data_IF_423524211809
#
_entry.id   IF_423524211809
#
_cell.length_a   1.000
_cell.length_b   1.000
_cell.length_c   1.000
_cell.angle_alpha   90.00
_cell.angle_beta   90.00
_cell.angle_gamma   90.00
#
_symmetry.space_group_name_H-M   'P 1'
#
loop_
_entity.id
_entity.type
_entity.pdbx_description
1 polymer ?
#
# COMPACT_ATOMS: atom_id res chain seq x y z
N UNK A 1 69.32 -13.69 -56.55
CA UNK A 1 69.39 -13.29 -55.05
C UNK A 1 68.56 -12.58 -54.46
N UNK A 2 67.26 -12.85 -54.14
CA UNK A 2 66.26 -12.02 -53.84
C UNK A 2 65.43 -12.75 -52.96
N UNK A 3 65.65 -12.20 -51.30
CA UNK A 3 64.94 -12.68 -50.01
C UNK A 3 63.40 -12.55 -50.03
N UNK A 4 61.98 -13.29 -49.98
CA UNK A 4 61.24 -12.87 -50.19
C UNK A 4 60.83 -13.14 -48.41
N UNK A 5 60.67 -12.37 -47.67
CA UNK A 5 60.09 -12.39 -45.85
C UNK A 5 58.55 -12.36 -46.34
N UNK A 6 58.22 -13.50 -45.68
CA UNK A 6 56.42 -13.83 -45.87
C UNK A 6 56.22 -13.00 -44.20
N UNK A 7 55.25 -12.22 -44.23
CA UNK A 7 54.56 -11.80 -43.12
C UNK A 7 53.44 -12.63 -43.39
N UNK A 8 53.34 -12.90 -41.83
CA UNK A 8 52.14 -13.86 -41.16
C UNK A 8 51.31 -12.91 -40.76
N UNK A 9 50.12 -12.49 -41.22
CA UNK A 9 48.99 -12.03 -40.57
C UNK A 9 48.32 -12.68 -39.47
N UNK A 10 48.42 -12.72 -38.63
CA UNK A 10 47.80 -13.23 -37.30
C UNK A 10 46.57 -12.22 -37.15
N UNK A 11 44.83 -12.68 -37.67
CA UNK A 11 43.98 -12.15 -37.85
C UNK A 11 43.27 -12.65 -36.55
N UNK A 12 43.39 -11.57 -35.22
CA UNK A 12 42.26 -12.16 -33.96
C UNK A 12 41.30 -11.71 -34.25
N UNK A 13 40.67 -12.68 -34.52
CA UNK A 13 38.95 -12.59 -33.96
C UNK A 13 38.84 -12.27 -32.76
N UNK A 14 38.29 -10.97 -32.43
CA UNK A 14 37.46 -10.50 -31.27
C UNK A 14 36.34 -10.73 -31.38
N UNK A 15 36.13 -12.26 -30.55
CA UNK A 15 34.56 -12.25 -30.44
C UNK A 15 33.91 -11.57 -29.78
N UNK A 16 33.06 -10.92 -30.91
CA UNK A 16 32.04 -10.03 -29.79
C UNK A 16 31.13 -10.69 -28.81
N UNK A 17 30.91 -10.91 -27.37
CA UNK A 17 30.19 -11.48 -26.94
C UNK A 17 28.93 -10.59 -26.83
N UNK A 18 27.80 -11.14 -27.25
CA UNK A 18 27.17 -10.64 -27.64
C UNK A 18 26.23 -10.53 -26.59
N UNK A 19 26.52 -10.18 -25.02
CA UNK A 19 25.64 -10.11 -23.94
C UNK A 19 24.09 -9.87 -24.35
N UNK A 20 23.46 -10.64 -24.68
CA UNK A 20 21.76 -10.05 -24.63
C UNK A 20 21.43 -9.41 -23.51
N UNK A 21 20.77 -8.47 -23.80
CA UNK A 21 20.17 -7.26 -23.01
C UNK A 21 19.29 -7.79 -22.60
N UNK A 22 18.87 -8.45 -21.26
CA UNK A 22 18.08 -8.56 -20.68
C UNK A 22 17.16 -7.75 -20.95
N UNK A 23 15.53 -8.34 -21.16
CA UNK A 23 14.57 -7.52 -21.51
C UNK A 23 13.99 -6.73 -20.18
N UNK A 24 13.47 -5.56 -20.33
CA UNK A 24 12.96 -5.01 -19.65
C UNK A 24 11.94 -5.36 -18.39
N UNK A 25 11.80 -5.46 -17.04
CA UNK A 25 10.66 -5.55 -16.59
C UNK A 25 9.66 -4.65 -16.49
N UNK A 26 8.88 -4.83 -17.09
CA UNK A 26 7.34 -3.39 -16.91
C UNK A 26 6.15 -3.80 -16.24
N UNK A 27 6.31 -2.76 -15.45
CA UNK A 27 4.74 -2.03 -14.54
C UNK A 27 4.05 -1.00 -14.81
N UNK A 28 2.95 -1.56 -15.32
CA UNK A 28 1.69 -0.41 -15.53
C UNK A 28 1.37 0.08 -13.98
N UNK A 29 1.78 1.75 -14.32
CA UNK A 29 0.67 2.92 -12.94
C UNK A 29 -0.30 3.03 -13.23
N UNK A 30 -1.50 2.60 -12.60
CA UNK A 30 -2.74 3.48 -12.93
C UNK A 30 -2.75 4.34 -11.70
N UNK A 31 -2.29 5.44 -12.40
CA UNK A 31 -1.81 6.19 -11.45
C UNK A 31 -3.19 7.16 -11.47
N UNK A 32 -3.41 8.12 -10.21
CA UNK A 32 -4.11 9.73 -10.26
C UNK A 32 -3.47 10.32 -9.75
N UNK A 33 -3.30 11.59 -10.44
CA UNK A 33 -2.46 12.96 -10.29
C UNK A 33 -3.02 14.24 -10.38
N UNK A 34 -4.54 13.97 -10.27
CA UNK A 34 -5.53 14.92 -10.52
C UNK A 34 -6.90 14.67 -9.64
N UNK A 35 -7.45 16.10 -10.03
CA UNK A 35 -8.45 15.85 -8.38
C UNK A 35 -8.59 15.77 -7.18
N UNK A 36 -9.53 15.69 -6.16
CA UNK A 36 -9.72 15.58 -5.03
C UNK A 36 -8.50 14.55 -4.41
N UNK A 37 -8.15 13.92 -4.82
CA UNK A 37 -7.59 12.70 -4.52
C UNK A 37 -6.08 12.45 -4.74
N UNK A 38 -5.28 13.79 -5.85
CA UNK A 38 -4.69 13.64 -6.46
C UNK A 38 -3.13 14.07 -5.70
N UNK A 39 -3.12 14.06 -4.34
CA UNK A 39 -2.55 14.50 -3.06
C UNK A 39 -2.07 13.37 -2.65
N UNK A 40 -2.12 12.50 -2.53
CA UNK A 40 -2.24 10.76 -2.24
C UNK A 40 -1.52 10.13 -3.00
N UNK A 41 -2.05 10.46 -4.59
CA UNK A 41 -1.87 9.34 -5.72
C UNK A 41 -0.56 10.17 -6.05
N UNK A 42 0.25 11.11 -5.84
CA UNK A 42 0.88 12.06 -6.39
C UNK A 42 1.84 11.41 -5.58
N UNK A 43 2.04 11.39 -4.06
CA UNK A 43 2.86 11.17 -2.76
C UNK A 43 3.12 9.79 -3.34
N UNK A 44 2.20 8.72 -2.76
CA UNK A 44 2.52 7.13 -3.55
C UNK A 44 3.10 6.95 -4.96
N UNK A 45 2.26 7.21 -5.69
CA UNK A 45 3.26 6.61 -7.49
C UNK A 45 4.77 7.90 -7.36
N UNK A 46 4.96 9.17 -7.12
CA UNK A 46 6.11 9.85 -6.28
C UNK A 46 6.82 8.68 -6.20
N UNK A 47 6.29 7.88 -4.97
CA UNK A 47 7.28 7.29 -4.52
C UNK A 47 8.12 5.65 -5.11
N UNK A 48 6.95 5.41 -5.49
CA UNK A 48 7.10 4.20 -6.86
C UNK A 48 8.30 4.50 -7.58
N UNK A 49 8.05 5.57 -8.13
CA UNK A 49 8.96 6.08 -9.61
C UNK A 49 10.05 6.40 -9.15
N UNK A 50 10.18 6.72 -8.20
CA UNK A 50 11.86 7.34 -7.09
C UNK A 50 12.50 6.38 -7.13
N UNK A 51 11.63 5.22 -6.56
CA UNK A 51 12.23 3.82 -6.40
C UNK A 51 13.52 3.02 -7.85
N UNK A 52 12.14 3.26 -8.26
CA UNK A 52 12.39 2.50 -9.64
C UNK A 52 13.46 3.48 -10.35
N UNK A 53 13.35 4.59 -10.02
CA UNK A 53 14.47 5.18 -10.60
C UNK A 53 15.93 5.36 -10.06
N UNK A 54 16.04 4.79 -8.42
CA UNK A 54 17.29 4.40 -7.85
C UNK A 54 17.49 2.93 -8.26
N UNK A 55 16.81 1.83 -8.38
CA UNK A 55 16.64 0.36 -8.82
C UNK A 55 17.86 0.69 -10.55
N UNK A 56 17.30 1.29 -11.23
CA UNK A 56 17.71 1.51 -12.71
C UNK A 56 19.18 2.45 -12.54
N UNK A 57 19.01 3.35 -11.56
CA UNK A 57 20.75 4.15 -11.71
C UNK A 57 21.84 2.89 -10.62
N UNK A 58 21.32 1.76 -9.63
CA UNK A 58 22.12 0.99 -9.28
C UNK A 58 21.81 -0.20 -10.56
N UNK A 59 21.95 -0.29 -11.60
CA UNK A 59 22.21 -1.23 -12.59
C UNK A 59 20.74 -2.27 -12.59
N UNK A 60 19.51 -1.97 -12.26
CA UNK A 60 18.46 -2.44 -12.43
C UNK A 60 18.30 -3.88 -11.47
N UNK A 61 17.52 -4.85 -11.33
CA UNK A 61 17.38 -5.74 -10.69
C UNK A 61 18.54 -7.54 -11.38
N UNK A 62 19.38 -7.31 -10.56
CA UNK A 62 20.10 -8.16 -11.53
C UNK A 62 20.90 -7.60 -13.08
N UNK A 63 20.34 -6.59 -12.95
CA UNK A 63 21.12 -6.18 -15.12
C UNK A 63 19.29 -6.30 -15.51
N UNK A 64 18.33 -6.28 -14.97
CA UNK A 64 17.27 -6.13 -15.60
C UNK A 64 16.68 -4.96 -15.20
N UNK A 65 16.22 -3.77 -16.04
CA UNK A 65 15.63 -2.68 -15.37
C UNK A 65 14.23 -2.62 -15.05
N UNK A 66 13.80 -1.62 -14.64
CA UNK A 66 12.27 -1.53 -14.74
C UNK A 66 11.59 -0.47 -15.46
N UNK A 67 10.65 -0.82 -15.98
CA UNK A 67 10.03 0.46 -17.06
C UNK A 67 8.39 0.36 -16.63
N UNK A 68 7.80 1.65 -16.57
CA UNK A 68 7.08 1.78 -16.51
C UNK A 68 5.59 3.01 -17.41
N UNK A 69 4.60 2.78 -17.78
CA UNK A 69 4.11 3.77 -17.71
C UNK A 69 2.67 3.88 -17.09
N UNK A 70 2.47 5.51 -17.10
CA UNK A 70 1.25 5.98 -16.06
C UNK A 70 0.00 5.69 -17.22
N UNK A 71 -1.47 5.74 -16.38
CA UNK A 71 -2.60 5.92 -16.93
C UNK A 71 -3.35 7.00 -16.12
N UNK A 72 -4.07 8.26 -16.10
CA UNK A 72 -4.07 8.69 -15.49
C UNK A 72 -6.10 8.30 -14.64
N UNK A 73 -6.13 7.94 -13.98
CA UNK A 73 -7.47 7.20 -13.58
C UNK A 73 -8.36 8.02 -12.95
N UNK A 74 -8.26 8.90 -12.44
CA UNK A 74 -8.91 10.00 -11.77
C UNK A 74 -9.25 9.47 -10.96
N UNK A 75 -8.57 8.51 -9.79
CA UNK A 75 -9.41 7.55 -8.61
C UNK A 75 -11.09 7.11 -9.27
N UNK A 76 -11.52 7.22 -10.84
CA UNK A 76 -12.95 6.54 -11.00
C UNK A 76 -12.63 4.53 -11.29
N UNK A 77 -13.34 4.53 -11.02
CA UNK A 77 -13.07 2.64 -11.17
C UNK A 77 -13.04 2.57 -12.72
N UNK A 78 -14.30 2.90 -13.38
CA UNK A 78 -14.34 3.11 -15.15
C UNK A 78 -13.64 2.36 -15.95
N UNK A 79 -12.45 4.56 -15.53
CA UNK A 79 -10.98 4.67 -15.96
C UNK A 79 -10.31 3.87 -15.56
N UNK A 80 -10.04 3.33 -14.25
CA UNK A 80 -9.14 2.18 -13.74
C UNK A 80 -9.18 0.91 -14.46
N UNK A 81 -10.75 0.41 -14.91
CA UNK A 81 -10.06 -1.02 -15.56
C UNK A 81 -10.19 -0.56 -17.42
N UNK A 82 -10.24 0.30 -17.98
CA UNK A 82 -10.30 0.94 -18.68
C UNK A 82 -7.99 1.13 -18.97
N UNK A 83 -7.67 1.70 -18.42
CA UNK A 83 -6.52 2.09 -18.17
C UNK A 83 -5.81 0.38 -18.05
N UNK A 84 -6.44 -0.53 -16.75
CA UNK A 84 -5.55 -1.68 -17.40
C UNK A 84 -5.55 -2.80 -18.28
N UNK A 85 -7.18 -2.55 -19.04
CA UNK A 85 -6.89 -3.20 -20.28
C UNK A 85 -6.37 -2.65 -21.25
N UNK A 86 -5.64 -1.58 -21.52
CA UNK A 86 -5.02 -0.74 -22.22
C UNK A 86 -3.58 -1.34 -21.86
N UNK A 87 -2.77 -1.32 -20.72
CA UNK A 87 -1.84 -1.18 -20.30
C UNK A 87 -0.71 -2.52 -20.21
N UNK A 88 -1.63 -3.97 -19.83
CA UNK A 88 -1.67 -4.82 -19.28
C UNK A 88 -0.95 -5.68 -20.22
N UNK A 89 -1.21 -5.58 -21.84
CA UNK A 89 -0.67 -5.86 -22.96
C UNK A 89 0.96 -4.99 -23.40
N UNK A 90 0.65 -4.01 -23.07
CA UNK A 90 2.29 -2.84 -23.23
C UNK A 90 3.44 -3.51 -23.10
N UNK A 91 4.45 -3.33 -23.66
CA UNK A 91 5.95 -3.73 -23.65
C UNK A 91 6.18 -5.07 -22.98
N UNK A 92 5.68 -5.91 -23.53
CA UNK A 92 5.67 -7.38 -23.58
C UNK A 92 4.64 -7.87 -22.26
N UNK A 93 3.82 -7.32 -21.89
CA UNK A 93 3.18 -7.35 -21.05
C UNK A 93 3.44 -7.13 -19.41
N UNK A 94 2.21 -6.55 -18.38
CA UNK A 94 2.33 -6.40 -17.61
C UNK A 94 2.82 -7.54 -16.26
N UNK A 95 4.06 -7.08 -15.30
CA UNK A 95 4.25 -7.61 -14.53
C UNK A 95 3.96 -7.99 -13.37
N UNK A 96 2.87 -7.10 -12.96
CA UNK A 96 2.10 -6.63 -11.97
C UNK A 96 1.54 -5.72 -11.80
N UNK A 97 0.22 -5.00 -11.40
CA UNK A 97 -0.60 -4.24 -11.38
C UNK A 97 -0.94 -3.54 -9.76
N UNK A 98 -1.04 -2.11 -9.39
CA UNK A 98 -0.80 -1.70 -8.45
C UNK A 98 -2.45 -0.70 -8.34
N UNK A 99 -3.60 -0.62 -8.26
CA UNK A 99 -4.55 0.62 -8.44
C UNK A 99 -4.73 1.58 -7.41
N UNK A 100 -3.85 1.51 -6.12
CA UNK A 100 -4.19 2.05 -4.94
C UNK A 100 -5.96 2.90 -4.94
N UNK A 101 -6.49 1.96 -5.40
CA UNK A 101 -7.91 2.01 -5.22
C UNK A 101 -9.04 0.83 -4.87
N UNK A 102 -9.58 0.57 -3.82
CA UNK A 102 -10.43 -0.09 -3.74
C UNK A 102 -11.37 -0.14 -4.82
N UNK A 103 -11.64 0.70 -5.73
CA UNK A 103 -12.91 0.81 -6.15
C UNK A 103 -12.32 0.37 -7.30
N UNK A 104 -11.13 0.28 -7.87
CA UNK A 104 -10.70 0.07 -9.27
C UNK A 104 -10.46 -1.15 -8.83
N UNK A 105 -9.47 -1.46 -8.37
CA UNK A 105 -9.13 -3.19 -7.42
C UNK A 105 -10.22 -3.80 -7.63
N UNK A 106 -11.15 -3.94 -6.83
CA UNK A 106 -12.99 -4.22 -7.35
C UNK A 106 -12.95 -4.67 -8.60
N UNK A 107 -13.15 -3.91 -9.81
CA UNK A 107 -13.74 -3.87 -10.69
C UNK A 107 -12.72 -4.44 -11.81
N UNK A 108 -11.26 -4.64 -11.38
CA UNK A 108 -10.27 -5.74 -12.02
C UNK A 108 -10.20 -7.08 -11.39
N UNK A 109 -10.79 -6.89 -9.92
CA UNK A 109 -10.42 -8.49 -9.65
C UNK A 109 -10.77 -9.75 -10.35
N UNK A 110 -11.17 -9.99 -11.17
CA UNK A 110 -11.90 -11.32 -12.32
C UNK A 110 -10.85 -11.40 -12.94
N UNK A 111 -10.37 -9.98 -13.72
CA UNK A 111 -9.59 -9.90 -14.97
C UNK A 111 -8.30 -10.08 -14.24
N UNK A 112 -7.62 -10.04 -13.55
CA UNK A 112 -6.07 -9.84 -12.76
C UNK A 112 -5.98 -11.28 -12.48
N UNK A 113 -6.76 -12.21 -12.19
CA UNK A 113 -7.12 -13.49 -12.21
C UNK A 113 -6.85 -14.30 -13.62
N UNK A 114 -7.73 -13.97 -14.74
CA UNK A 114 -8.21 -14.43 -16.19
C UNK A 114 -6.74 -14.52 -16.78
N UNK A 115 -6.30 -13.23 -16.16
CA UNK A 115 -4.90 -12.51 -16.88
C UNK A 115 -3.66 -13.56 -16.72
N UNK A 116 -3.74 -13.79 -15.20
CA UNK A 116 -2.98 -14.30 -14.85
C UNK A 116 -1.65 -13.38 -13.96
N UNK A 117 -1.97 -11.52 -14.03
CA UNK A 117 -1.17 -10.76 -13.54
C UNK A 117 -1.30 -10.58 -12.09
N UNK A 118 -0.41 -10.75 -11.20
CA UNK A 118 -0.53 -9.87 -10.00
C UNK A 118 -0.65 -8.74 -9.50
N UNK A 119 -1.96 -8.31 -8.52
CA UNK A 119 -2.55 -7.32 -8.04
C UNK A 119 -2.33 -7.01 -6.90
N UNK A 120 -1.16 -5.98 -6.32
CA UNK A 120 -1.16 -6.05 -5.31
C UNK A 120 -1.71 -4.64 -4.69
N UNK A 121 -2.40 -4.60 -3.49
CA UNK A 121 -3.03 -3.45 -2.37
C UNK A 121 -2.96 -3.67 -1.56
N UNK A 122 -1.08 -2.70 -1.61
CA UNK A 122 -0.90 -2.23 0.03
C UNK A 122 -1.55 -1.97 0.90
N UNK A 123 -2.17 -2.54 2.13
CA UNK A 123 -2.93 -1.79 2.78
C UNK A 123 -4.61 -1.56 2.70
N UNK A 124 -4.89 -1.75 1.57
CA UNK A 124 -6.30 -1.76 1.08
C UNK A 124 -6.93 -2.86 0.39
N UNK A 125 -8.49 -3.01 0.55
CA UNK A 125 -9.04 -3.79 0.05
C UNK A 125 -9.07 -4.58 -1.17
N UNK A 126 -9.27 -5.71 -1.25
CA UNK A 126 -9.85 -6.76 -0.60
C UNK A 126 -9.40 -7.50 0.71
N UNK A 127 -9.27 -7.31 1.61
CA UNK A 127 -9.05 -7.97 2.83
C UNK A 127 -9.16 -9.48 2.95
N UNK A 128 -10.25 -10.12 2.53
CA UNK A 128 -10.15 -11.75 2.05
C UNK A 128 -9.44 -12.10 1.36
N UNK A 129 -8.75 -11.72 0.64
CA UNK A 129 -7.87 -11.80 -0.65
C UNK A 129 -6.80 -12.12 0.24
N UNK A 130 -6.25 -11.88 1.38
CA UNK A 130 -5.04 -12.62 1.98
C UNK A 130 -5.10 -13.81 2.23
N UNK A 131 -6.06 -15.04 1.65
CA UNK A 131 -6.17 -15.69 1.30
C UNK A 131 -6.20 -16.57 0.06
N UNK A 132 -4.71 -16.61 -0.44
CA UNK A 132 -4.18 -16.86 -1.84
C UNK A 132 -4.53 -18.37 -2.17
N UNK A 133 -5.05 -18.72 -1.40
CA UNK A 133 -5.51 -20.61 -2.07
C UNK A 133 -7.00 -20.33 -3.15
N UNK A 134 -7.15 -19.00 -2.70
CA UNK A 134 -8.95 -18.47 -2.93
C UNK A 134 -8.78 -16.96 -3.98
N UNK A 135 -7.62 -16.41 -3.99
CA UNK A 135 -7.46 -15.32 -4.95
C UNK A 135 -5.43 -15.20 -4.80
N UNK A 136 -5.17 -16.14 -6.15
CA UNK A 136 -3.86 -16.29 -5.99
C UNK A 136 -3.00 -15.41 -6.75
N UNK A 137 -3.97 -14.31 -7.23
CA UNK A 137 -3.05 -13.23 -7.87
C UNK A 137 -3.30 -12.54 -7.51
N UNK A 138 -3.91 -12.10 -6.02
CA UNK A 138 -4.52 -10.65 -5.38
C UNK A 138 -3.62 -10.57 -3.85
N UNK A 139 -2.40 -9.79 -3.64
CA UNK A 139 -2.19 -9.93 -2.20
C UNK A 139 -2.00 -8.57 -1.51
N UNK A 140 -2.78 -8.46 -0.68
CA UNK A 140 -3.00 -7.43 0.21
C UNK A 140 -1.17 -7.52 1.65
N UNK A 141 -0.20 -6.70 1.04
CA UNK A 141 0.88 -7.35 0.92
C UNK A 141 0.94 -6.10 2.91
N UNK A 142 1.81 -6.49 3.91
CA UNK A 142 2.24 -6.03 4.95
C UNK A 142 0.82 -6.15 6.04
N UNK A 143 -0.41 -5.18 5.13
CA UNK A 143 -1.91 -5.63 6.30
C UNK A 143 -2.82 -5.04 5.47
N UNK A 144 -4.23 -5.60 6.05
CA UNK A 144 -5.23 -5.48 5.40
C UNK A 144 -6.50 -4.55 6.61
N UNK A 145 -7.33 -3.87 5.97
CA UNK A 145 -8.29 -3.05 6.14
C UNK A 145 -8.89 -3.36 7.70
N UNK A 146 -9.19 -5.17 7.41
CA UNK A 146 -9.81 -5.81 8.75
C UNK A 146 -9.06 -5.72 9.93
N UNK A 147 -7.79 -6.28 9.40
CA UNK A 147 -6.68 -6.27 10.53
C UNK A 147 -6.47 -4.56 11.53
N UNK A 148 -6.62 -3.90 10.37
CA UNK A 148 -6.51 -2.33 11.05
C UNK A 148 -7.74 -2.12 11.99
N UNK A 149 -8.78 -2.50 11.41
CA UNK A 149 -9.92 -2.18 12.72
C UNK A 149 -9.57 -3.15 13.27
N UNK A 150 -9.05 -4.25 13.88
CA UNK A 150 -9.28 -4.89 14.99
C UNK A 150 -7.91 -4.18 15.89
N UNK A 151 -7.05 -3.93 15.05
CA UNK A 151 -6.29 -2.95 15.92
C UNK A 151 -6.40 -1.88 16.14
N UNK A 152 -7.39 -1.34 15.71
CA UNK A 152 -7.91 -0.14 15.87
C UNK A 152 -8.84 0.04 17.28
N UNK A 153 -9.94 -1.28 17.54
CA UNK A 153 -10.28 -1.19 18.25
C UNK A 153 -9.33 -2.04 19.69
N UNK A 154 -8.26 -2.55 19.73
CA UNK A 154 -7.33 -2.75 20.48
C UNK A 154 -6.65 -1.55 21.12
N UNK A 155 -6.38 -0.62 20.33
CA UNK A 155 -5.49 0.96 20.66
C UNK A 155 -6.58 1.39 21.39
N UNK A 156 -8.25 1.61 20.90
CA UNK A 156 -9.26 2.25 21.78
C UNK A 156 -8.96 1.73 23.21
N UNK A 157 -9.36 0.16 23.14
CA UNK A 157 -9.39 -0.60 24.45
C UNK A 157 -8.11 0.30 25.19
N UNK A 158 -6.95 -0.61 24.88
CA UNK A 158 -5.65 0.25 25.71
C UNK A 158 -5.72 1.37 26.45
N UNK A 159 -6.16 2.58 25.01
CA UNK A 159 -6.47 3.67 25.90
C UNK A 159 -7.56 4.28 26.64
N UNK A 160 -8.51 3.43 26.75
CA UNK A 160 -9.68 3.01 27.83
C UNK A 160 -9.10 2.04 29.17
N UNK A 161 -7.87 1.66 28.95
CA UNK A 161 -7.72 0.84 30.81
C UNK A 161 -7.99 -0.58 30.02
N UNK A 162 -8.32 -1.17 29.10
CA UNK A 162 -8.57 -2.41 28.74
C UNK A 162 -10.12 -2.64 27.88
N UNK A 163 -9.90 -3.67 26.80
CA UNK A 163 -10.95 -3.82 25.89
C UNK A 163 -12.23 -4.03 26.43
N UNK A 164 -12.72 -4.53 27.95
CA UNK A 164 -13.46 -4.57 28.80
C UNK A 164 -13.89 -3.22 28.91
N UNK A 165 -12.95 -1.94 28.79
CA UNK A 165 -13.22 -0.65 29.51
C UNK A 165 -14.37 -0.21 28.05
N UNK A 166 -14.31 -0.88 26.77
CA UNK A 166 -15.13 -0.54 25.53
C UNK A 166 -17.03 -0.84 25.76
N UNK A 167 -17.23 -1.87 27.09
CA UNK A 167 -18.29 -1.76 26.97
C UNK A 167 -18.84 -0.48 27.10
N UNK A 168 -20.49 -0.33 26.83
CA UNK A 168 -21.09 0.86 26.81
C UNK A 168 -20.26 2.31 26.01
N UNK A 169 -18.96 2.01 25.76
CA UNK A 169 -18.79 3.49 25.06
C UNK A 169 -19.58 3.60 23.84
N UNK A 170 -19.55 4.74 22.88
CA UNK A 170 -20.07 4.66 21.65
C UNK A 170 -19.00 5.33 20.82
N UNK A 171 -18.93 4.66 19.27
CA UNK A 171 -17.90 4.76 18.76
C UNK A 171 -18.58 4.68 17.52
N UNK A 172 -17.76 6.34 16.88
CA UNK A 172 -18.31 6.46 15.52
C UNK A 172 -17.56 5.58 14.37
N UNK A 173 -18.05 5.47 13.46
CA UNK A 173 -17.37 5.13 11.88
C UNK A 173 -17.43 6.25 11.58
N UNK A 174 -16.95 7.35 11.10
CA UNK A 174 -16.99 8.09 9.76
C UNK A 174 -16.09 7.98 8.94
N UNK A 175 -17.29 7.05 7.96
CA UNK A 175 -16.42 6.64 6.20
C UNK A 175 -16.88 7.59 5.21
N UNK A 176 -15.94 7.02 4.14
CA UNK A 176 -16.40 7.52 3.02
C UNK A 176 -17.07 6.52 2.32
N UNK A 177 -18.24 7.14 1.69
CA UNK A 177 -19.27 6.64 1.09
C UNK A 177 -19.12 5.76 0.20
N UNK A 178 -18.09 4.60 -0.02
CA UNK A 178 -17.33 3.78 -1.02
C UNK A 178 -17.06 2.52 -0.41
N UNK A 179 -16.58 1.37 -1.31
CA UNK A 179 -16.45 0.33 -0.97
C UNK A 179 -15.18 0.22 -0.35
N UNK A 180 -14.27 1.33 -0.25
CA UNK A 180 -13.14 1.77 0.72
C UNK A 180 -13.47 1.62 2.46
N UNK A 181 -14.69 2.72 2.31
CA UNK A 181 -15.00 2.86 3.70
C UNK A 181 -15.95 2.09 4.53
N UNK A 182 -16.56 1.17 3.90
CA UNK A 182 -17.70 -0.36 3.89
C UNK A 182 -16.93 -0.95 4.50
N UNK A 183 -15.48 -1.12 3.83
CA UNK A 183 -14.29 -2.37 4.11
C UNK A 183 -14.42 -3.15 5.07
N UNK A 184 -13.92 -2.13 6.47
CA UNK A 184 -13.82 -2.35 7.78
C UNK A 184 -15.14 -3.00 8.37
N UNK A 185 -16.44 -1.93 7.85
CA UNK A 185 -17.76 -2.45 8.62
C UNK A 185 -17.84 -3.63 9.19
N UNK A 186 -18.09 -4.90 8.90
CA UNK A 186 -18.27 -6.91 9.68
C UNK A 186 -17.49 -6.66 10.76
N UNK A 187 -15.89 -6.09 10.63
CA UNK A 187 -15.03 -6.37 11.70
C UNK A 187 -14.83 -5.75 12.74
N UNK A 188 -15.66 -3.97 12.73
CA UNK A 188 -16.18 -3.09 13.86
C UNK A 188 -17.19 -3.79 14.37
N UNK A 189 -18.39 -4.26 13.46
CA UNK A 189 -19.59 -4.72 13.95
C UNK A 189 -19.57 -6.21 15.05
N UNK A 190 -18.59 -7.28 14.38
CA UNK A 190 -18.27 -8.31 15.07
C UNK A 190 -17.64 -7.78 16.74
N UNK A 191 -16.59 -6.95 16.81
CA UNK A 191 -15.96 -6.20 17.87
C UNK A 191 -17.06 -5.63 18.48
N UNK A 192 -18.10 -4.57 17.93
CA UNK A 192 -18.67 -4.33 18.93
C UNK A 192 -19.94 -4.88 19.82
N UNK A 193 -20.29 -6.16 19.07
CA UNK A 193 -20.81 -7.21 19.76
C UNK A 193 -19.90 -7.65 20.77
N UNK A 194 -18.65 -7.75 20.31
CA UNK A 194 -17.72 -8.79 21.23
C UNK A 194 -17.10 -7.95 22.65
N UNK A 195 -17.42 -6.53 22.64
CA UNK A 195 -16.99 -5.87 23.78
C UNK A 195 -17.90 -4.53 24.00
N UNK A 196 -19.17 -5.10 23.70
CA UNK A 196 -19.95 -4.86 23.83
C UNK A 196 -20.24 -2.68 23.53
N UNK A 197 -19.52 -2.20 22.94
CA UNK A 197 -19.53 -0.88 22.28
C UNK A 197 -20.22 -0.58 21.57
N UNK A 198 -21.02 0.76 21.53
CA UNK A 198 -22.43 0.99 20.54
C UNK A 198 -21.36 2.00 19.11
N UNK A 199 -21.86 1.35 18.11
CA UNK A 199 -20.77 1.46 16.84
C UNK A 199 -22.51 1.97 15.81
N UNK A 200 -21.86 3.40 15.81
CA UNK A 200 -22.40 4.45 14.99
C UNK A 200 -21.68 4.73 13.70
N UNK A 201 -22.49 3.94 12.45
CA UNK A 201 -22.00 4.37 11.25
C UNK A 201 -22.38 5.87 10.42
N UNK A 202 -21.68 6.40 9.99
CA UNK A 202 -21.62 7.70 9.49
C UNK A 202 -21.16 8.36 8.23
N UNK A 203 -22.05 7.90 6.70
CA UNK A 203 -21.13 8.15 5.62
C UNK A 203 -20.87 9.74 4.85
N UNK A 204 -19.79 9.37 4.62
CA UNK A 204 -19.99 11.28 4.11
C UNK A 204 -19.76 10.71 2.38
N UNK A 205 -20.76 11.44 1.83
CA UNK A 205 -20.52 11.26 0.29
C UNK A 205 -19.14 11.95 -0.07
N UNK A 206 -18.64 10.82 -1.23
CA UNK A 206 -17.66 11.55 -1.49
C UNK A 206 -17.37 12.69 -2.76
N UNK A 207 -16.69 13.38 -2.63
CA UNK A 207 -15.29 13.59 -2.26
C UNK A 207 -15.13 13.94 -0.78
N UNK A 208 -16.26 14.06 -0.29
CA UNK A 208 -15.89 14.51 1.46
C UNK A 208 -16.08 16.41 2.11
N UNK A 209 -15.96 17.40 0.76
CA UNK A 209 -16.24 18.72 1.10
C UNK A 209 -17.24 18.91 2.06
N UNK A 210 -18.34 18.30 1.74
CA UNK A 210 -19.64 18.68 2.68
C UNK A 210 -19.86 17.92 3.94
N UNK A 211 -19.73 18.02 5.13
CA UNK A 211 -19.33 16.88 5.92
C UNK A 211 -20.08 17.79 7.62
N UNK A 212 -20.85 18.91 7.36
CA UNK A 212 -21.43 19.66 8.34
C UNK A 212 -22.94 18.73 8.93
N UNK A 213 -23.16 18.06 8.09
CA UNK A 213 -24.42 17.27 9.05
C UNK A 213 -23.69 15.97 9.36
N UNK A 214 -22.90 15.61 9.38
CA UNK A 214 -22.10 14.46 9.58
C UNK A 214 -21.64 14.65 11.39
N UNK A 215 -21.15 16.21 11.41
CA UNK A 215 -20.51 16.48 12.32
C UNK A 215 -21.48 16.96 13.35
N UNK A 216 -22.88 17.45 13.21
CA UNK A 216 -24.13 17.43 13.59
C UNK A 216 -24.25 16.03 14.51
N UNK A 217 -24.79 15.19 13.83
CA UNK A 217 -25.24 13.97 14.39
C UNK A 217 -24.05 13.32 15.51
N UNK A 218 -22.46 13.66 14.66
CA UNK A 218 -21.81 13.46 15.85
C UNK A 218 -21.33 14.22 17.18
N UNK A 219 -22.46 15.68 17.12
CA UNK A 219 -22.42 16.13 17.92
C UNK A 219 -23.60 15.56 19.03
N UNK A 220 -24.58 15.62 18.43
CA UNK A 220 -25.96 14.76 19.29
C UNK A 220 -25.24 12.95 19.68
N UNK A 221 -24.58 12.70 19.26
CA UNK A 221 -24.22 11.19 19.47
C UNK A 221 -23.65 11.07 20.77
N UNK A 222 -22.59 12.63 20.93
CA UNK A 222 -21.85 12.52 22.11
C UNK A 222 -20.59 11.62 21.95
N UNK A 223 -20.01 10.99 21.20
CA UNK A 223 -19.20 9.85 21.27
C UNK A 223 -17.51 9.57 21.83
N UNK A 224 -17.35 8.70 22.42
CA UNK A 224 -15.93 8.74 23.30
C UNK A 224 -14.76 8.86 22.44
N UNK A 225 -15.00 8.19 21.18
CA UNK A 225 -14.37 7.80 19.55
C UNK A 225 -14.60 8.32 18.74
N UNK A 226 -14.21 9.01 17.43
CA UNK A 226 -14.52 9.09 16.01
C UNK A 226 -13.16 8.36 15.24
N UNK A 227 -13.80 7.10 14.63
CA UNK A 227 -12.54 6.69 13.84
C UNK A 227 -13.09 7.11 12.50
N UNK A 228 -12.34 8.07 12.03
CA UNK A 228 -12.03 8.59 10.34
C UNK A 228 -11.40 7.70 9.35
N UNK A 229 -12.72 7.00 8.41
CA UNK A 229 -11.93 6.22 7.58
C UNK A 229 -12.57 7.08 6.41
N UNK A 230 -11.33 8.25 5.97
CA UNK A 230 -11.52 8.87 4.80
C UNK A 230 -10.05 8.79 3.89
N UNK A 231 -10.20 9.57 2.93
CA UNK A 231 -9.07 9.46 1.73
C UNK A 231 -9.16 11.11 1.24
N UNK A 232 -8.60 11.52 0.79
CA UNK A 232 -8.03 12.66 0.25
C UNK A 232 -8.33 14.11 1.05
N UNK A 233 -9.24 15.05 0.28
CA UNK A 233 -9.98 15.96 1.18
C UNK A 233 -10.84 16.19 2.07
N UNK A 234 -11.36 15.05 2.18
CA UNK A 234 -12.27 14.65 3.21
C UNK A 234 -11.76 14.64 4.35
N UNK A 235 -10.26 14.06 4.58
CA UNK A 235 -9.54 13.80 5.79
C UNK A 235 -9.62 15.83 6.58
N UNK A 236 -9.29 16.58 5.95
CA UNK A 236 -8.46 17.59 6.22
C UNK A 236 -10.37 18.39 6.62
N UNK A 237 -11.03 18.27 5.89
CA UNK A 237 -12.23 18.51 6.06
C UNK A 237 -12.99 18.21 7.53
N UNK A 238 -12.77 16.78 7.73
CA UNK A 238 -13.28 16.08 8.97
C UNK A 238 -12.52 16.91 10.14
N UNK A 239 -10.98 16.79 9.97
CA UNK A 239 -10.26 17.29 11.08
C UNK A 239 -10.80 19.02 11.49
N UNK A 240 -10.53 19.67 10.35
CA UNK A 240 -11.15 21.61 10.82
C UNK A 240 -12.26 21.30 11.22
N UNK A 241 -13.35 20.43 10.77
CA UNK A 241 -15.04 20.65 11.13
C UNK A 241 -15.11 20.03 12.73
N UNK A 242 -14.09 19.04 12.96
CA UNK A 242 -14.15 18.51 14.51
C UNK A 242 -13.56 19.64 15.26
N UNK A 243 -12.95 20.41 15.26
CA UNK A 243 -12.65 21.27 15.51
C UNK A 243 -13.48 22.48 15.90
N UNK A 244 -14.44 22.65 15.03
CA UNK A 244 -15.35 24.01 15.26
C UNK A 244 -15.74 23.76 15.76
N UNK A 245 -16.73 21.95 15.99
CA UNK A 245 -17.77 21.83 16.71
C UNK A 245 -17.24 21.51 18.20
N UNK A 246 -16.09 21.23 18.42
CA UNK A 246 -15.76 21.41 20.00
C UNK A 246 -14.74 20.29 19.97
N UNK A 247 -15.07 19.19 19.08
CA UNK A 247 -14.24 17.87 19.39
C UNK A 247 -13.56 17.76 19.43
N UNK A 248 -12.59 16.78 20.84
CA UNK A 248 -11.11 16.79 20.61
C UNK A 248 -10.67 15.75 19.56
N UNK A 249 -9.48 16.32 19.10
CA UNK A 249 -8.54 15.66 18.13
C UNK A 249 -7.69 14.56 18.61
N UNK A 250 -7.81 14.15 20.15
CA UNK A 250 -7.09 13.05 20.38
C UNK A 250 -8.05 11.92 20.47
N UNK A 251 -9.39 12.00 21.08
CA UNK A 251 -10.45 10.90 20.53
C UNK A 251 -11.05 10.59 19.08
N UNK A 252 -9.87 11.15 18.01
CA UNK A 252 -10.19 10.39 16.33
C UNK A 252 -8.86 9.87 16.34
N UNK A 253 -9.35 8.97 15.48
CA UNK A 253 -8.28 7.69 15.11
C UNK A 253 -8.71 7.54 13.66
N UNK A 254 -7.44 8.17 12.86
CA UNK A 254 -7.90 8.01 11.66
C UNK A 254 -7.08 6.45 10.82
N UNK A 255 -7.70 5.83 9.53
CA UNK A 255 -7.12 5.20 9.17
C UNK A 255 -5.80 5.46 8.52
N UNK A 256 -5.12 4.32 8.07
CA UNK A 256 -4.17 5.06 7.84
C UNK A 256 -3.46 6.01 6.34
N UNK A 257 -4.69 6.01 5.63
CA UNK A 257 -4.68 6.92 4.89
C UNK A 257 -5.59 7.95 5.03
N UNK A 258 -5.73 8.27 6.46
CA UNK A 258 -5.66 9.75 6.78
C UNK A 258 -4.53 10.66 7.65
N UNK A 259 -3.30 10.07 7.70
CA UNK A 259 -2.52 9.97 8.62
C UNK A 259 -1.37 9.88 7.64
N UNK A 260 -0.93 11.69 6.82
CA UNK A 260 -0.29 12.03 6.20
C UNK A 260 0.02 13.56 6.21
N UNK A 261 1.14 13.93 5.72
CA UNK A 261 1.33 15.53 5.70
C UNK A 261 0.20 16.24 4.68
N UNK A 262 0.18 15.33 3.68
CA UNK A 262 -1.29 15.71 2.82
C UNK A 262 -2.59 16.06 3.38
N UNK A 263 -3.15 15.08 4.61
CA UNK A 263 -3.77 15.37 5.58
C UNK A 263 -3.88 16.44 6.46
N UNK A 264 -2.71 16.23 7.19
CA UNK A 264 -2.63 17.38 8.33
C UNK A 264 -1.89 18.75 8.10
N UNK A 265 -1.21 18.81 6.89
CA UNK A 265 -0.74 20.22 6.61
C UNK A 265 -1.59 21.14 6.33
N UNK A 266 -3.05 20.90 5.66
CA UNK A 266 -4.23 21.28 5.18
C UNK A 266 -5.24 22.15 6.00
N UNK A 267 -4.85 20.73 7.26
CA UNK A 267 -5.72 21.07 8.09
C UNK A 267 -5.45 22.39 9.39
N UNK A 268 -4.01 22.56 8.96
CA UNK A 268 -3.38 23.85 9.83
C UNK A 268 -3.39 23.33 11.55
N UNK A 269 -3.38 24.29 12.20
CA UNK A 269 -3.72 23.89 13.81
C UNK A 269 -4.61 23.14 14.62
N UNK A 270 -5.64 22.66 13.18
CA UNK A 270 -6.46 22.01 13.86
C UNK A 270 -6.45 20.17 14.04
N UNK A 271 -5.21 20.03 12.91
CA UNK A 271 -4.52 19.00 13.41
C UNK A 271 -3.38 18.46 14.71
N UNK A 272 -3.14 19.21 14.87
CA UNK A 272 -2.26 19.15 16.19
C UNK A 272 -2.99 18.51 17.51
N UNK A 273 -2.54 17.00 17.55
CA UNK A 273 -3.08 16.43 18.92
C UNK A 273 -4.01 14.73 17.95
N UNK A 274 -4.15 15.03 16.62
CA UNK A 274 -5.23 13.99 15.49
C UNK A 274 -3.68 12.98 15.70
N UNK A 275 -4.59 12.08 16.18
CA UNK A 275 -4.11 10.65 15.94
C UNK A 275 -4.51 9.53 14.39
N UNK A 276 -3.42 8.76 14.07
CA UNK A 276 -4.13 7.96 12.92
C UNK A 276 -2.74 6.51 13.31
N UNK A 277 -3.55 5.58 12.59
CA UNK A 277 -2.88 4.23 12.09
C UNK A 277 -2.03 4.53 10.80
N UNK A 278 -0.67 4.29 11.13
CA UNK A 278 0.38 3.61 9.95
C UNK A 278 1.05 2.15 10.25
N UNK A 279 1.53 1.95 8.99
CA UNK A 279 2.31 0.71 8.45
C UNK A 279 3.18 1.11 8.21
N UNK A 280 3.98 3.04 8.23
CA UNK A 280 4.95 3.24 7.68
C UNK A 280 4.99 4.10 9.29
N UNK A 281 6.98 3.90 9.66
CA UNK A 281 7.09 4.20 11.18
C UNK A 281 7.48 5.92 10.22
N UNK A 282 7.20 7.08 10.74
CA UNK A 282 7.89 8.28 10.68
C UNK A 282 8.79 8.67 10.59
N UNK A 283 9.55 8.75 9.52
CA UNK A 283 11.18 8.76 10.36
C UNK A 283 12.58 9.46 8.83
N UNK A 284 13.50 9.10 9.12
CA UNK A 284 14.27 9.23 8.17
C UNK A 284 15.51 7.92 8.09
N UNK A 285 15.47 7.51 6.58
CA UNK A 285 16.05 6.15 6.39
C UNK A 285 17.04 6.20 5.55
N UNK A 286 17.87 5.34 5.24
CA UNK A 286 19.58 5.50 4.36
C UNK A 286 18.86 5.37 2.96
N UNK A 287 17.65 4.87 2.48
CA UNK A 287 16.85 4.25 1.38
C UNK A 287 16.84 5.98 0.97
N UNK A 288 16.23 7.01 1.83
CA UNK A 288 15.52 8.29 1.63
C UNK A 288 16.88 9.03 1.08
N UNK A 289 18.05 8.92 1.83
CA UNK A 289 19.09 9.93 1.69
C UNK A 289 20.09 9.29 0.25
N UNK A 290 19.73 8.04 -0.26
CA UNK A 290 19.55 8.03 -1.69
C UNK A 290 18.84 8.38 -2.90
N UNK A 291 17.92 8.12 -2.21
CA UNK A 291 16.64 9.04 -3.15
C UNK A 291 17.20 10.28 -3.71
N UNK A 292 17.56 11.21 -1.96
CA UNK A 292 18.11 12.50 -2.31
C UNK A 292 19.16 12.72 -3.10
N UNK A 293 20.47 11.65 -2.53
CA UNK A 293 22.13 11.76 -3.90
C UNK A 293 21.85 11.11 -5.28
N UNK A 294 21.15 10.15 -5.32
CA UNK A 294 21.37 9.53 -6.67
C UNK A 294 19.77 9.64 -7.75
N UNK A 295 18.56 10.41 -7.00
CA UNK A 295 17.80 10.05 -8.08
C UNK A 295 17.34 11.44 -7.90
N UNK A 296 17.21 12.41 -7.29
CA UNK A 296 17.09 14.20 -6.95
C UNK A 296 17.81 15.05 -7.40
N UNK A 297 19.23 15.04 -7.17
CA UNK A 297 20.26 15.38 -7.02
C UNK A 297 20.40 15.39 -9.13
N UNK A 298 21.00 14.23 -9.39
CA UNK A 298 20.63 14.51 -10.97
C UNK A 298 19.08 14.65 -11.96
N UNK A 299 17.90 15.16 -11.28
CA UNK A 299 17.02 15.52 -11.90
C UNK A 299 15.94 14.72 -12.41
N UNK A 300 15.88 13.21 -11.49
CA UNK A 300 15.25 12.30 -11.80
C UNK A 300 14.05 12.12 -10.98
N UNK A 301 14.28 13.18 -9.64
CA UNK A 301 12.86 12.55 -8.61
C UNK A 301 11.69 12.79 -9.60
N UNK A 302 10.40 12.08 -8.82
CA UNK A 302 9.26 12.38 -9.30
C UNK A 302 8.21 13.53 -8.67
N UNK A 303 8.63 13.64 -7.02
CA UNK A 303 7.70 15.11 -6.32
C UNK A 303 7.93 16.43 -6.99
N UNK A 304 7.15 17.12 -7.31
CA UNK A 304 7.33 18.15 -7.64
C UNK A 304 7.80 19.20 -6.01
N UNK A 305 7.26 19.02 -5.37
CA UNK A 305 7.68 19.35 -3.71
C UNK A 305 8.51 18.47 -3.32
N UNK A 306 10.08 18.97 -3.02
CA UNK A 306 11.12 18.62 -2.48
C UNK A 306 10.95 17.85 -1.03
N UNK A 307 9.74 18.91 -0.56
CA UNK A 307 9.82 18.92 0.96
C UNK A 307 9.04 17.85 1.28
N UNK A 308 8.37 16.89 0.43
CA UNK A 308 7.51 15.76 0.57
C UNK A 308 8.59 14.64 0.61
N UNK A 309 9.73 14.15 0.23
CA UNK A 309 10.49 13.38 0.12
C UNK A 309 10.34 12.72 1.75
N UNK A 310 10.20 11.53 1.63
CA UNK A 310 9.79 10.80 3.43
C UNK A 310 8.84 11.42 3.80
N UNK A 311 7.77 11.94 3.19
CA UNK A 311 6.51 11.95 3.86
C UNK A 311 5.62 10.81 3.82
N UNK A 312 4.68 10.57 4.39
CA UNK A 312 4.16 9.31 4.58
C UNK A 312 3.59 8.79 3.58
N UNK A 313 3.14 9.39 2.41
CA UNK A 313 2.40 8.88 1.04
C UNK A 313 3.64 8.58 0.22
N UNK A 314 4.96 9.47 0.03
CA UNK A 314 6.22 8.76 -0.81
C UNK A 314 6.47 7.70 -0.26
N UNK A 315 6.91 7.62 1.13
CA UNK A 315 7.60 5.98 1.80
C UNK A 315 6.54 5.22 1.45
N UNK A 316 5.04 4.97 1.53
CA UNK A 316 4.37 4.18 1.20
C UNK A 316 4.36 3.74 -0.48
N UNK A 317 4.80 4.46 -1.26
CA UNK A 317 5.00 4.08 -2.67
C UNK A 317 7.06 3.49 -2.51
N UNK A 318 7.55 3.77 -1.98
CA UNK A 318 9.27 3.80 -2.28
C UNK A 318 8.71 1.84 -1.13
N UNK A 319 7.77 1.99 -0.15
CA UNK A 319 7.61 0.68 0.48
C UNK A 319 6.91 -0.29 -0.71
N UNK A 320 6.09 0.46 -1.46
CA UNK A 320 5.50 -1.05 -2.67
C UNK A 320 6.41 -1.32 -3.58
N UNK A 321 7.22 -0.55 -3.80
CA UNK A 321 8.50 -0.90 -4.93
C UNK A 321 9.09 -1.61 -4.36
N UNK A 322 9.68 -1.34 -3.11
CA UNK A 322 10.63 -2.35 -2.55
C UNK A 322 9.64 -3.84 -2.29
N UNK A 323 8.82 -3.86 -1.77
CA UNK A 323 8.51 -5.40 -1.92
C UNK A 323 7.78 -5.78 -3.47
N UNK A 324 7.65 -5.01 -4.67
CA UNK A 324 7.76 -6.03 -5.69
C UNK A 324 8.85 -5.97 -6.44
N UNK A 325 9.90 -5.44 -6.08
CA UNK A 325 11.48 -5.45 -6.09
C UNK A 325 11.74 -6.39 -5.90
N UNK A 326 11.99 -6.95 -4.01
CA UNK A 326 12.14 -8.12 -3.46
C UNK A 326 11.21 -9.84 -4.44
N UNK A 327 9.79 -9.61 -4.76
CA UNK A 327 9.24 -10.37 -5.53
C UNK A 327 9.79 -10.77 -6.57
N UNK A 328 9.86 -9.96 -7.38
CA UNK A 328 10.76 -9.95 -8.77
C UNK A 328 12.05 -10.99 -8.51
N UNK A 329 13.06 -10.25 -7.68
CA UNK A 329 14.44 -10.80 -7.02
C UNK A 329 14.38 -12.15 -6.41
N UNK A 330 12.99 -12.43 -6.10
CA UNK A 330 12.33 -13.80 -5.55
C UNK A 330 12.52 -14.70 -6.49
N UNK A 331 11.75 -14.39 -7.80
CA UNK A 331 11.45 -15.08 -8.45
C UNK A 331 12.79 -15.51 -9.53
N UNK A 332 13.53 -14.28 -9.94
CA UNK A 332 14.73 -14.70 -10.40
C UNK A 332 15.96 -15.53 -9.60
N UNK A 333 15.53 -15.72 -8.47
CA UNK A 333 16.78 -16.88 -7.33
C UNK A 333 16.10 -17.91 -7.89
N UNK A 334 14.78 -18.73 -7.94
CA UNK A 334 14.33 -19.55 -8.95
C UNK A 334 14.05 -20.01 -10.57
N UNK A 335 13.86 -18.74 -10.80
CA UNK A 335 13.92 -19.19 -12.32
C UNK A 335 14.62 -18.72 -13.66
N UNK A 336 16.12 -17.51 -12.84
CA UNK A 336 17.30 -17.49 -13.35
C UNK A 336 17.33 -15.73 -13.01
N UNK A 337 18.74 -15.78 -12.41
CA UNK A 337 19.38 -14.51 -11.92
C UNK A 337 19.54 -13.57 -13.17
N UNK A 338 19.28 -12.06 -13.75
CA UNK A 338 19.12 -11.83 -14.70
C UNK A 338 18.33 -11.89 -16.15
N UNK A 339 17.43 -12.60 -15.93
CA UNK A 339 16.95 -12.80 -16.60
C UNK A 339 14.65 -11.62 -15.94
N UNK A 340 14.53 -11.21 -17.17
CA UNK A 340 13.19 -11.10 -17.13
C UNK A 340 12.17 -11.90 -16.85
N UNK A 341 11.46 -11.59 -15.80
CA UNK A 341 10.14 -12.25 -15.19
C UNK A 341 9.07 -12.28 -15.48
N UNK A 342 8.34 -13.24 -15.79
CA UNK A 342 6.91 -13.61 -16.49
C UNK A 342 6.16 -13.25 -14.94
N UNK A 343 4.45 -12.46 -15.30
CA UNK A 343 3.79 -12.37 -14.12
C UNK A 343 3.21 -13.24 -13.21
N UNK A 344 3.13 -14.68 -13.74
CA UNK A 344 3.27 -16.25 -12.88
C UNK A 344 4.58 -16.47 -11.76
N UNK A 345 5.33 -15.91 -12.73
CA UNK A 345 7.01 -16.16 -11.75
C UNK A 345 6.75 -15.62 -10.69
N UNK A 346 6.49 -13.64 -10.99
CA UNK A 346 6.36 -13.24 -10.26
C UNK A 346 4.96 -12.90 -9.11
N UNK A 347 4.08 -13.57 -9.68
CA UNK A 347 3.15 -14.51 -8.53
C UNK A 347 3.92 -15.18 -7.60
N UNK A 348 4.72 -16.18 -8.07
CA UNK A 348 5.63 -17.31 -7.33
C UNK A 348 6.32 -16.45 -5.89
N UNK A 349 7.07 -15.32 -6.99
CA UNK A 349 7.75 -14.40 -5.64
C UNK A 349 7.29 -13.74 -4.87
N UNK A 350 5.96 -13.42 -5.16
CA UNK A 350 5.07 -12.81 -3.86
C UNK A 350 4.56 -13.66 -3.02
N UNK A 351 4.44 -14.76 -3.27
CA UNK A 351 4.24 -15.74 -2.27
C UNK A 351 5.31 -16.94 -1.51
N UNK A 352 6.09 -15.96 -1.83
CA UNK A 352 7.76 -16.58 -1.33
C UNK A 352 8.41 -15.63 -0.76
N UNK A 353 7.99 -14.09 -0.61
CA UNK A 353 8.57 -12.78 0.18
C UNK A 353 9.02 -13.14 1.61
N UNK A 354 10.08 -13.05 2.06
CA UNK A 354 10.73 -12.49 3.48
C UNK A 354 11.60 -11.25 3.45
N UNK A 355 10.68 -10.59 3.91
CA UNK A 355 11.72 -9.13 3.90
C UNK A 355 11.51 -9.08 5.52
N UNK A 356 12.55 -9.64 6.16
CA UNK A 356 12.91 -9.09 7.48
C UNK A 356 13.51 -7.95 7.80
N UNK A 357 14.35 -8.01 8.97
CA UNK A 357 14.46 -6.99 9.67
C UNK A 357 16.27 -6.67 9.11
N UNK A 358 16.59 -8.34 8.64
CA UNK A 358 17.74 -8.16 8.24
C UNK A 358 17.82 -8.05 6.60
N UNK A 359 17.07 -7.98 5.99
CA UNK A 359 16.86 -7.70 4.59
C UNK A 359 16.20 -6.45 5.06
N UNK A 360 15.87 -5.54 5.49
CA UNK A 360 15.52 -4.38 5.51
C UNK A 360 16.55 -3.47 5.52
N UNK A 361 17.64 -3.92 6.97
CA UNK A 361 18.78 -3.06 7.07
C UNK A 361 19.35 -3.24 5.48
N UNK A 362 19.39 -4.06 4.75
CA UNK A 362 19.80 -4.03 3.72
C UNK A 362 19.86 -3.39 2.65
N UNK A 363 18.34 -3.37 2.68
CA UNK A 363 17.59 -2.02 2.17
C UNK A 363 17.88 -0.55 2.26
N UNK A 364 18.53 -0.48 3.31
CA UNK A 364 18.19 0.98 3.71
C UNK A 364 16.98 1.06 4.53
N UNK A 365 16.34 0.20 4.86
CA UNK A 365 14.28 0.86 5.22
C UNK A 365 14.22 0.23 7.00
N UNK A 366 15.09 -0.50 7.27
CA UNK A 366 14.86 -0.95 8.67
C UNK A 366 13.87 0.07 9.55
N UNK A 367 12.93 -0.94 9.74
CA UNK A 367 12.12 0.04 10.33
C UNK A 367 11.16 0.82 10.49
N UNK A 368 10.96 1.34 8.79
CA UNK A 368 10.35 1.65 7.81
C UNK A 368 9.04 1.15 7.96
N UNK A 369 9.10 -0.18 7.75
CA UNK A 369 8.00 -1.06 7.68
C UNK A 369 7.64 -2.30 8.69
N UNK A 370 6.61 -2.95 8.80
CA UNK A 370 6.99 -4.10 9.52
C UNK A 370 7.32 -5.39 9.09
N UNK A 371 8.31 -6.06 9.20
CA UNK A 371 8.36 -7.49 8.61
C UNK A 371 7.55 -7.54 8.11
N UNK A 372 7.68 -8.31 6.55
CA UNK A 372 7.11 -8.89 5.88
C UNK A 372 7.14 -10.38 5.54
N UNK A 373 6.39 -11.47 5.86
CA UNK A 373 6.68 -12.68 5.13
C UNK A 373 5.40 -13.16 4.47
N UNK A 374 5.16 -13.89 3.43
CA UNK A 374 3.66 -14.46 2.74
C UNK A 374 4.35 -16.07 2.50
N UNK A 375 2.96 -16.92 2.02
CA UNK A 375 2.93 -17.78 1.63
C UNK A 375 1.58 -18.11 0.58
N UNK A 376 1.03 -19.06 0.25
CA UNK A 376 -0.26 -19.44 -0.54
C UNK A 376 -1.40 -18.83 0.17
N UNK A 377 -0.81 -19.49 1.67
CA UNK A 377 -2.06 -19.36 2.82
C UNK A 377 -2.26 -17.96 3.49
N UNK A 378 -0.96 -17.25 3.10
CA UNK A 378 -1.54 -15.73 3.89
C UNK A 378 -0.59 -14.60 3.16
N UNK A 379 -1.17 -14.12 1.53
CA UNK A 379 -0.87 -13.12 1.62
C UNK A 379 -0.49 -11.57 2.03
N UNK A 380 -1.36 -11.52 2.86
CA UNK A 380 -0.95 -10.34 4.12
C UNK A 380 0.39 -9.74 4.18
N UNK A 381 0.76 -10.97 5.43
CA UNK A 381 1.94 -10.65 6.17
C UNK A 381 1.73 -11.00 8.02
N UNK A 382 2.34 -9.97 8.15
CA UNK A 382 2.23 -9.55 9.81
C UNK A 382 1.10 -8.88 10.18
N UNK A 383 0.20 -8.30 9.60
CA UNK A 383 -1.26 -7.44 9.86
C UNK A 383 -0.82 -6.31 11.02
N UNK A 384 0.63 -5.79 10.90
CA UNK A 384 1.02 -4.92 12.12
C UNK A 384 1.19 -3.83 11.90
N UNK A 385 0.53 -2.80 12.66
CA UNK A 385 0.04 -1.28 12.79
C UNK A 385 1.56 -0.76 13.73
N UNK A 386 1.60 0.75 13.54
CA UNK A 386 1.91 1.92 14.59
C UNK A 386 0.95 2.52 14.49
N UNK A 387 0.44 3.25 15.57
CA UNK A 387 -0.33 5.14 16.28
C UNK A 387 0.74 5.95 15.58
N UNK A 388 0.53 6.74 15.42
CA UNK A 388 1.08 8.39 15.15
C UNK A 388 -0.44 9.50 15.57
N UNK A 389 0.80 10.18 16.15
CA UNK A 389 -0.06 11.43 16.53
C UNK A 389 0.76 12.79 15.47
N UNK A 390 -0.21 13.91 15.04
CA UNK A 390 0.56 15.08 14.93
C UNK A 390 0.91 16.03 15.74
N UNK A 391 2.03 16.54 15.68
CA UNK A 391 2.60 17.60 16.72
C UNK A 391 2.28 19.09 16.43
N UNK A 392 1.56 18.74 15.08
CA UNK A 392 1.78 20.40 14.48
C UNK A 392 2.62 20.71 13.39
N UNK A 393 3.99 20.04 13.30
CA UNK A 393 4.72 19.75 12.48
C UNK A 393 4.93 18.67 11.66
N UNK A 394 4.72 17.78 12.35
CA UNK A 394 5.26 16.38 11.88
C UNK A 394 4.75 15.34 12.21
N UNK A 395 4.85 13.94 12.11
CA UNK A 395 4.09 12.65 12.10
C UNK A 395 5.13 12.49 13.73
N UNK A 396 4.70 11.58 14.24
CA UNK A 396 5.74 11.02 15.85
C UNK A 396 4.82 9.78 15.75
N UNK A 397 5.24 8.42 15.75
CA UNK A 397 4.81 7.20 16.31
C UNK A 397 4.38 7.29 17.80
N UNK A 398 3.45 6.98 18.39
CA UNK A 398 3.27 7.27 19.78
C UNK A 398 3.06 5.37 20.23
N UNK A 399 3.33 4.76 19.68
CA UNK A 399 3.39 3.23 20.20
C UNK A 399 4.44 2.94 19.68
N UNK A 400 5.36 2.46 20.63
CA UNK A 400 6.52 2.06 20.86
C UNK A 400 7.02 0.80 20.17
N UNK A 401 5.97 -0.09 19.72
CA UNK A 401 5.92 -1.36 19.01
C UNK A 401 5.02 -1.45 17.77
N UNK A 402 4.82 -2.50 17.45
CA UNK A 402 3.69 -2.70 16.28
C UNK A 402 2.35 -3.50 16.82
N UNK A 403 1.25 -2.56 16.40
CA UNK A 403 -0.05 -3.39 17.20
C UNK A 403 -0.30 -4.50 16.62
N UNK A 404 -1.06 -5.29 17.19
CA UNK A 404 -1.63 -6.40 16.32
C UNK A 404 -2.96 -6.52 16.87
N UNK A 405 -4.17 -5.90 15.80
CA UNK A 405 -5.48 -6.43 17.18
C UNK A 405 -5.92 -8.27 17.01
N UNK A 406 -6.84 -8.35 16.73
CA UNK A 406 -7.54 -9.71 17.11
C UNK A 406 -7.22 -10.67 15.79
N UNK A 407 -6.15 -11.49 15.43
CA UNK A 407 -5.85 -11.87 14.62
C UNK A 407 -7.26 -13.20 14.46
N UNK A 408 -7.21 -13.95 15.36
CA UNK A 408 -8.15 -14.89 15.27
C UNK A 408 -9.34 -14.61 15.15
N UNK A 409 -9.91 -13.80 15.08
CA UNK A 409 -11.23 -12.99 14.43
C UNK A 409 -11.24 -12.84 13.11
N UNK A 410 -10.25 -12.13 13.06
CA UNK A 410 -9.69 -11.46 11.32
C UNK A 410 -9.37 -12.96 10.37
N UNK A 411 -9.23 -13.47 11.27
CA UNK A 411 -8.69 -14.57 10.28
C UNK A 411 -10.00 -15.70 9.87
N UNK A 412 -11.18 -15.97 10.84
CA UNK A 412 -12.14 -16.30 10.49
C UNK A 412 -13.34 -15.96 9.95
N UNK A 413 -12.71 -14.77 10.23
CA UNK A 413 -14.12 -14.19 9.20
C UNK A 413 -13.44 -14.08 7.79
N UNK A 414 -12.32 -13.79 7.43
CA UNK A 414 -11.30 -13.74 6.36
C UNK A 414 -11.28 -15.17 5.35
N UNK A 415 -11.24 -16.74 6.30
CA UNK A 415 -11.87 -18.06 5.64
C UNK A 415 -13.28 -17.66 5.44
N UNK A 416 -14.58 -17.72 6.32
CA UNK A 416 -15.31 -17.41 5.75
C UNK A 416 -16.29 -16.92 4.58
N UNK A 417 -15.31 -15.49 4.21
CA UNK A 417 -16.03 -14.32 3.38
C UNK A 417 -14.95 -15.06 1.93
N UNK A 418 -13.70 -15.60 2.43
CA UNK A 418 -13.17 -15.84 1.08
C UNK A 418 -13.87 -17.20 0.56
N UNK A 419 -14.63 -18.58 1.22
CA UNK A 419 -14.50 -19.36 0.95
C UNK A 419 -16.39 -19.64 0.27
N UNK A 420 -16.78 -18.31 1.06
CA UNK A 420 -18.19 -17.74 0.30
C UNK A 420 -18.27 -17.76 -1.23
N UNK A 421 -17.07 -16.45 -1.14
CA UNK A 421 -16.55 -16.32 -2.84
C UNK A 421 -16.17 -17.36 -3.51
N UNK A 422 -15.86 -18.26 -3.15
CA UNK A 422 -14.70 -19.48 -3.74
C UNK A 422 -16.58 -20.37 -4.31
N UNK A 423 -16.98 -20.70 -3.37
CA UNK A 423 -18.24 -21.49 -3.82
C UNK A 423 -19.00 -20.11 -4.68
N UNK A 424 -19.32 -19.27 -4.86
CA UNK A 424 -20.42 -18.78 -5.99
C UNK A 424 -19.57 -18.11 -6.86
N UNK A 425 -18.00 -18.17 -7.02
CA UNK A 425 -16.81 -18.59 -8.23
C UNK A 425 -16.52 -19.50 -8.89
N UNK A 426 -17.36 -20.89 -8.06
CA UNK A 426 -16.99 -22.02 -8.59
C UNK A 426 -15.49 -22.35 -8.22
N UNK A 427 -14.54 -21.74 -7.26
CA UNK A 427 -13.13 -21.80 -7.30
C UNK A 427 -13.09 -22.88 -6.26
N UNK A 428 -12.16 -24.02 -6.57
CA UNK A 428 -11.61 -25.08 -5.83
C UNK A 428 -10.96 -24.71 -5.04
N UNK A 429 -10.41 -24.33 -3.54
CA UNK A 429 -9.27 -23.65 -3.15
C UNK A 429 -8.05 -24.42 -2.71
N UNK A 430 -6.88 -23.94 -3.71
CA UNK A 430 -5.83 -24.27 -4.15
C UNK A 430 -4.49 -23.45 -3.70
N UNK A 431 -3.50 -23.81 -3.09
CA UNK A 431 -1.81 -23.65 -3.64
C UNK A 431 -1.53 -23.78 -5.36
N UNK A 432 -1.44 -22.76 -6.24
CA UNK A 432 -1.18 -23.02 -7.29
C UNK A 432 0.51 -23.22 -7.11
N UNK A 433 1.13 -24.36 -7.71
CA UNK A 433 2.46 -25.09 -7.64
C UNK A 433 3.48 -23.69 -8.88
#
# INVERSE_FOLDING_TARGET
MKLMKSILLASAMIGAVNVAQADDQYIPLLSYRVGPYAAGGSGFYGGVIDYFNLINAKGGLNGVKITWEECETEYNASRGVECYERLKKSQGGASLVEPLSTGIAYGILDRVAEDKIPMTTLGYGRSDAANGKVFPYIFPLITSYWNQAAAMTKYLGDKSGGLDKLKGKKIVHLYHDSAFGKEPIPVLEAQAKQYGFELIKIPVAHPGNEQQSQWLQIRQANPDYVILWGWGVMNAVAIKTAQRNGYSREKMLGVWWAGSEEDAVPAGDAAKGYTSMTFNTPGNYPVLDELRSKVYAVGKGNLSDKSRIGSVYHMRGVTAAILWSEAILKAQEKYGKGKQMTSEQIRWGFENLNVDEARQKALGALGMFPPVKTSCEDHEGSGAVKVQQWTGDKWKAITPNWVVGDKALTRAMLEESSNKYAAEKKITPACLK
#
